data_IF_529841672221
#
_entry.id   IF_529841672221
#
_cell.length_a   1.000
_cell.length_b   1.000
_cell.length_c   1.000
_cell.angle_alpha   90.00
_cell.angle_beta   90.00
_cell.angle_gamma   90.00
#
_symmetry.space_group_name_H-M   'P 1'
#
loop_
_entity.id
_entity.type
_entity.pdbx_description
1 polymer ?
#
# COMPACT_ATOMS: atom_id res chain seq x y z
N UNK A 1 16.52 -9.84 1.73
CA UNK A 1 15.22 -9.64 1.63
C UNK A 1 15.21 -8.19 2.33
N UNK A 2 15.08 -7.26 1.82
CA UNK A 2 14.76 -5.77 1.45
C UNK A 2 13.75 -5.79 2.45
N UNK A 3 13.71 -4.84 3.66
CA UNK A 3 12.73 -4.44 4.49
C UNK A 3 12.37 -3.15 3.77
N UNK A 4 10.88 -3.31 3.22
CA UNK A 4 10.02 -2.01 2.71
C UNK A 4 10.31 -1.15 4.29
N UNK A 5 10.93 -0.29 4.12
CA UNK A 5 11.07 1.13 5.13
C UNK A 5 9.82 1.68 5.09
N UNK A 6 8.23 1.02 5.58
CA UNK A 6 6.98 2.09 5.95
C UNK A 6 7.65 3.41 6.39
N UNK A 7 6.80 4.54 6.29
CA UNK A 7 7.16 5.75 6.84
C UNK A 7 6.59 5.74 8.46
N UNK A 8 7.30 6.38 9.16
CA UNK A 8 6.69 6.66 10.18
C UNK A 8 5.99 7.74 10.25
N UNK A 9 4.43 7.26 10.97
CA UNK A 9 3.39 8.37 10.82
C UNK A 9 3.86 8.89 12.17
N UNK A 10 2.95 10.02 12.04
CA UNK A 10 2.48 11.13 13.01
C UNK A 10 1.59 10.25 13.65
N UNK A 11 1.40 10.57 14.93
CA UNK A 11 -0.33 10.29 15.58
C UNK A 11 -1.50 10.20 15.13
N UNK A 12 -1.10 11.49 14.74
CA UNK A 12 -2.63 11.91 13.28
C UNK A 12 -2.62 11.29 12.32
N UNK A 13 -1.11 11.15 11.69
CA UNK A 13 -1.40 9.91 10.51
C UNK A 13 -2.02 8.32 10.38
N UNK A 14 -1.52 8.20 11.83
CA UNK A 14 -1.75 6.61 12.27
C UNK A 14 -3.22 6.36 12.53
N UNK A 15 -3.83 7.29 12.75
CA UNK A 15 -5.58 6.99 13.53
C UNK A 15 -6.53 7.42 11.74
N UNK A 16 -5.41 8.26 11.24
CA UNK A 16 -5.61 8.47 9.83
C UNK A 16 -6.09 6.68 9.44
N UNK A 17 -4.55 6.52 8.83
CA UNK A 17 -4.51 5.11 8.22
C UNK A 17 -5.90 3.87 8.68
N UNK A 18 -5.84 3.99 10.32
CA UNK A 18 -6.91 3.11 10.70
C UNK A 18 -8.43 2.97 10.73
N UNK A 19 -8.55 4.37 10.25
CA UNK A 19 -9.88 4.82 9.57
C UNK A 19 -10.05 4.29 8.61
N UNK A 20 -8.99 4.41 7.57
CA UNK A 20 -8.86 3.99 6.41
C UNK A 20 -9.27 2.28 5.98
N UNK A 21 -8.45 1.88 7.45
CA UNK A 21 -8.33 -0.09 7.23
C UNK A 21 -9.94 -0.35 7.76
N UNK A 22 -10.43 0.43 8.55
CA UNK A 22 -12.08 0.34 9.43
C UNK A 22 -12.62 0.36 7.58
N UNK A 23 -12.86 1.59 6.77
CA UNK A 23 -13.37 2.25 5.94
C UNK A 23 -13.47 0.81 4.40
N UNK A 24 -12.26 0.25 4.10
CA UNK A 24 -11.89 -1.03 3.56
C UNK A 24 -12.49 -2.48 3.82
N UNK A 25 -12.63 -2.66 5.57
CA UNK A 25 -13.59 -3.43 5.43
C UNK A 25 -14.82 -3.50 5.97
N UNK A 26 -15.21 -2.19 5.48
CA UNK A 26 -16.74 -2.18 4.89
C UNK A 26 -16.96 -2.65 3.39
N UNK A 27 -16.20 -1.62 2.80
CA UNK A 27 -16.44 -1.63 1.28
C UNK A 27 -16.16 -3.00 0.93
N UNK A 28 -15.42 -3.94 1.76
CA UNK A 28 -15.30 -5.64 0.92
C UNK A 28 -16.71 -6.38 1.76
N UNK A 29 -16.76 -6.01 2.89
CA UNK A 29 -18.45 -6.75 3.25
C UNK A 29 -19.29 -6.29 2.36
N UNK A 30 -19.22 -4.88 1.79
CA UNK A 30 -20.24 -4.77 1.04
C UNK A 30 -20.12 -4.84 -0.54
N UNK A 31 -19.08 -5.83 -1.16
CA UNK A 31 -18.89 -6.16 -2.51
C UNK A 31 -18.72 -5.22 -3.46
N UNK A 32 -18.00 -4.21 -2.52
CA UNK A 32 -17.77 -2.47 -3.67
C UNK A 32 -16.40 -2.37 -3.46
N UNK A 33 -15.46 -3.09 -5.30
CA UNK A 33 -14.58 -3.51 -5.21
C UNK A 33 -13.75 -2.07 -5.36
N UNK A 34 -14.27 -1.28 -6.61
CA UNK A 34 -13.43 0.34 -6.84
C UNK A 34 -13.16 0.97 -5.96
N UNK A 35 -13.78 1.41 -4.90
CA UNK A 35 -14.27 2.17 -3.53
C UNK A 35 -12.74 1.05 -2.85
N UNK A 36 -12.91 0.13 -2.75
CA UNK A 36 -11.94 -0.87 -1.89
C UNK A 36 -10.61 -0.57 -2.17
N UNK A 37 -10.42 -0.59 -3.65
CA UNK A 37 -9.12 -0.17 -4.60
C UNK A 37 -8.48 0.94 -4.01
N UNK A 38 -9.12 2.11 -4.55
CA UNK A 38 -8.68 3.16 -4.43
C UNK A 38 -8.80 3.71 -2.55
N UNK A 39 -9.31 2.74 -1.34
CA UNK A 39 -8.95 2.79 -0.03
C UNK A 39 -7.65 2.06 0.08
N UNK A 40 -7.23 1.10 -0.59
CA UNK A 40 -6.07 0.20 -0.86
C UNK A 40 -5.08 1.63 -1.29
N UNK A 41 -4.83 1.84 -2.34
CA UNK A 41 -4.12 3.29 -2.87
C UNK A 41 -4.30 4.05 -1.92
N UNK A 42 -4.63 4.89 -0.80
CA UNK A 42 -4.56 5.67 -0.12
C UNK A 42 -4.16 5.07 1.10
N UNK A 43 -4.05 4.32 1.56
CA UNK A 43 -3.10 3.77 2.47
C UNK A 43 -1.73 3.46 2.06
N UNK A 44 -1.30 2.74 0.72
CA UNK A 44 -0.27 2.86 0.17
C UNK A 44 0.13 4.46 0.18
N UNK A 45 0.35 5.15 -0.40
CA UNK A 45 0.57 6.54 -0.42
C UNK A 45 0.97 6.88 0.60
N UNK A 46 0.02 6.96 2.01
CA UNK A 46 0.28 7.23 3.33
C UNK A 46 1.40 6.76 4.03
N UNK A 47 1.38 5.79 3.95
CA UNK A 47 2.58 4.85 4.32
C UNK A 47 3.43 5.10 3.29
N UNK A 48 3.58 5.38 2.40
CA UNK A 48 4.85 5.46 1.63
C UNK A 48 5.06 4.34 0.76
N UNK A 49 4.22 3.67 1.08
CA UNK A 49 4.29 1.99 -0.27
C UNK A 49 4.96 2.49 -1.85
N UNK A 50 5.89 1.47 -2.26
CA UNK A 50 5.70 1.97 -3.57
C UNK A 50 4.80 0.82 -4.38
N UNK A 51 4.46 2.00 -5.31
CA UNK A 51 3.16 1.85 -6.27
C UNK A 51 3.12 0.13 -6.75
N UNK A 52 2.12 -0.38 -6.96
CA UNK A 52 1.68 -1.99 -7.43
C UNK A 52 2.62 -2.43 -8.17
N UNK A 53 3.53 -2.20 -9.17
CA UNK A 53 3.93 -2.63 -10.55
C UNK A 53 5.60 -2.43 -9.47
N UNK A 54 5.90 -1.66 -9.15
CA UNK A 54 7.23 -1.38 -8.35
C UNK A 54 7.14 -2.64 -7.12
N UNK A 55 6.16 -2.81 -6.37
CA UNK A 55 6.22 -3.80 -5.72
C UNK A 55 5.94 -5.22 -6.28
N UNK A 56 5.61 -5.89 -7.59
CA UNK A 56 5.70 -6.26 -8.69
C UNK A 56 7.10 -6.98 -8.64
N UNK A 57 7.70 -5.62 -9.16
CA UNK A 57 9.33 -6.11 -9.97
C UNK A 57 10.19 -6.44 -8.55
N UNK A 58 9.79 -5.99 -7.38
CA UNK A 58 10.53 -6.47 -5.90
C UNK A 58 10.35 -7.69 -5.46
N UNK A 59 8.76 -8.11 -5.87
CA UNK A 59 8.41 -9.58 -5.50
C UNK A 59 8.98 -10.56 -6.53
N UNK A 60 9.19 -10.10 -7.89
CA UNK A 60 10.14 -10.78 -8.89
C UNK A 60 11.33 -10.90 -8.97
N UNK A 61 12.21 -10.00 -7.85
CA UNK A 61 13.52 -10.48 -7.62
C UNK A 61 14.03 -9.22 -8.89
N UNK A 62 13.21 -8.11 -9.09
CA UNK A 62 14.10 -7.22 -9.94
C UNK A 62 14.12 -5.85 -9.26
N UNK A 63 14.63 -4.74 -9.71
CA UNK A 63 14.41 -3.61 -9.19
C UNK A 63 13.25 -2.57 -9.44
N UNK A 64 13.26 -1.65 -8.48
CA UNK A 64 11.90 -1.24 -8.64
C UNK A 64 11.47 -0.35 -10.16
N UNK A 65 12.45 -0.46 -10.78
CA UNK A 65 11.90 0.23 -12.21
C UNK A 65 12.01 -0.96 -13.36
N UNK A 66 12.24 -1.96 -12.91
CA UNK A 66 11.95 -3.65 -13.76
C UNK A 66 13.13 -3.86 -13.96
N UNK A 67 14.55 -3.38 -13.89
CA UNK A 67 15.68 -3.84 -14.50
C UNK A 67 15.90 -5.43 -13.55
N UNK A 68 16.61 -6.11 -14.25
CA UNK A 68 17.37 -7.50 -13.44
C UNK A 68 18.41 -6.80 -12.04
N UNK A 69 17.90 -7.47 -11.20
CA UNK A 69 19.46 -8.13 -10.13
C UNK A 69 20.13 -8.49 -10.49
N UNK A 70 21.74 -7.97 -10.22
CA UNK A 70 22.89 -8.47 -10.58
C UNK A 70 22.93 -9.29 -9.21
#
# INVERSE_FOLDING_TARGET
MEHFYERVLTEELADAKKLLERALAILDNNDEPDAAALTCEAIERLIGAPPPIEQWYLMTGRNPDGSARA
#
